data_IF_085959198115
#
_entry.id   IF_085959198115
#
_cell.length_a   1.000
_cell.length_b   1.000
_cell.length_c   1.000
_cell.angle_alpha   90.00
_cell.angle_beta   90.00
_cell.angle_gamma   90.00
#
_symmetry.space_group_name_H-M   'P 1'
#
loop_
_entity.id
_entity.type
_entity.pdbx_description
1 polymer ?
#
# COMPACT_ATOMS: atom_id res chain seq x y z
N UNK A 1 -8.97 8.74 -23.26
CA UNK A 1 -10.33 8.75 -22.98
C UNK A 1 -10.98 9.63 -22.66
N UNK A 2 -10.33 10.58 -22.36
CA UNK A 2 -11.16 11.92 -22.23
C UNK A 2 -11.60 12.56 -23.16
N UNK A 3 -11.38 12.87 -24.67
CA UNK A 3 -11.50 12.97 -25.91
C UNK A 3 -13.05 12.25 -26.09
N UNK A 4 -12.58 10.70 -26.35
CA UNK A 4 -13.66 10.16 -26.34
C UNK A 4 -14.74 9.93 -25.48
N UNK A 5 -14.87 10.63 -24.30
CA UNK A 5 -15.97 10.66 -23.32
C UNK A 5 -15.62 8.64 -22.54
N UNK A 6 -14.77 8.43 -22.38
CA UNK A 6 -14.40 7.23 -21.75
C UNK A 6 -13.91 7.03 -19.94
N UNK A 7 -13.75 8.57 -20.04
CA UNK A 7 -12.59 9.01 -18.79
C UNK A 7 -13.70 8.75 -17.55
N UNK A 8 -13.57 7.95 -16.55
CA UNK A 8 -13.93 7.64 -15.15
C UNK A 8 -13.60 8.90 -14.18
N UNK A 9 -12.52 9.59 -14.51
CA UNK A 9 -12.50 10.72 -13.58
C UNK A 9 -13.20 11.75 -13.99
N UNK A 10 -14.15 12.14 -12.87
CA UNK A 10 -14.66 13.47 -12.97
C UNK A 10 -14.69 14.54 -11.65
N UNK A 11 -13.36 15.43 -12.59
CA UNK A 11 -13.29 16.38 -11.52
C UNK A 11 -14.34 17.90 -11.33
N UNK A 12 -15.02 17.56 -12.61
CA UNK A 12 -16.50 18.82 -12.73
C UNK A 12 -16.57 18.22 -14.57
N UNK A 13 -17.76 18.69 -14.46
CA UNK A 13 -18.36 18.84 -16.55
C UNK A 13 -17.71 19.50 -17.05
N UNK A 14 -17.16 20.46 -16.97
CA UNK A 14 -16.48 21.57 -17.89
C UNK A 14 -16.07 20.68 -19.62
N UNK A 15 -14.75 20.04 -18.83
CA UNK A 15 -14.45 19.57 -20.06
C UNK A 15 -15.12 18.94 -21.02
N UNK A 16 -16.28 17.79 -20.60
CA UNK A 16 -17.11 16.85 -21.14
C UNK A 16 -18.37 17.83 -22.01
N UNK A 17 -18.58 18.89 -20.60
CA UNK A 17 -19.53 20.07 -22.02
C UNK A 17 -18.99 20.23 -22.74
N UNK A 18 -17.67 20.90 -22.96
CA UNK A 18 -17.01 21.63 -24.10
C UNK A 18 -16.56 20.73 -24.78
N UNK A 19 -16.31 19.61 -24.60
CA UNK A 19 -16.42 18.25 -26.12
C UNK A 19 -17.20 18.10 -26.49
N UNK A 20 -18.56 18.09 -25.94
CA UNK A 20 -20.28 17.99 -26.79
C UNK A 20 -20.28 19.03 -27.72
N UNK A 21 -19.88 20.20 -26.94
CA UNK A 21 -20.04 21.36 -28.03
C UNK A 21 -19.36 21.29 -29.01
N UNK A 22 -18.21 21.09 -29.22
CA UNK A 22 -17.21 21.00 -30.26
C UNK A 22 -17.28 20.05 -31.44
N UNK A 23 -17.48 18.22 -30.87
CA UNK A 23 -18.19 17.42 -31.28
C UNK A 23 -19.83 18.06 -32.48
N UNK A 24 -20.38 18.40 -32.07
CA UNK A 24 -21.74 19.07 -32.15
C UNK A 24 -21.38 20.00 -33.63
N UNK A 25 -20.36 20.76 -33.26
CA UNK A 25 -20.07 21.31 -34.31
C UNK A 25 -19.26 20.63 -35.84
N UNK A 26 -18.45 20.08 -35.30
CA UNK A 26 -17.50 19.11 -36.52
C UNK A 26 -18.91 17.84 -37.01
N UNK A 27 -19.99 17.63 -36.41
CA UNK A 27 -21.08 17.09 -36.51
C UNK A 27 -21.68 17.69 -37.57
N UNK A 28 -22.04 19.30 -37.42
CA UNK A 28 -22.84 19.71 -38.40
C UNK A 28 -22.18 20.59 -39.45
N UNK A 29 -21.02 20.12 -39.53
CA UNK A 29 -20.18 20.65 -40.44
C UNK A 29 -20.26 19.82 -41.41
N UNK A 30 -19.94 18.34 -41.01
CA UNK A 30 -20.11 17.42 -41.81
C UNK A 30 -20.76 17.40 -43.21
N UNK A 31 -20.87 16.93 -44.35
CA UNK A 31 -21.60 16.10 -45.47
C UNK A 31 -23.16 15.37 -45.30
N UNK A 32 -23.80 15.10 -45.97
CA UNK A 32 -24.86 14.45 -45.65
C UNK A 32 -24.86 12.96 -45.50
N UNK A 33 -23.54 12.12 -46.28
CA UNK A 33 -22.90 11.02 -46.10
C UNK A 33 -22.36 10.67 -44.56
N UNK A 34 -21.97 11.58 -44.36
CA UNK A 34 -20.88 12.07 -43.14
C UNK A 34 -21.90 11.99 -41.98
N UNK A 35 -23.08 13.14 -41.75
CA UNK A 35 -24.19 13.12 -40.41
C UNK A 35 -24.90 11.31 -40.75
N UNK A 36 -25.31 11.08 -41.96
CA UNK A 36 -25.83 9.67 -41.75
C UNK A 36 -24.77 8.72 -41.37
N UNK A 37 -23.42 8.57 -41.36
CA UNK A 37 -22.86 7.49 -41.33
C UNK A 37 -22.15 7.71 -39.37
N UNK A 38 -22.43 8.68 -38.98
CA UNK A 38 -22.54 9.34 -37.74
C UNK A 38 -24.15 8.76 -36.61
N UNK A 39 -25.19 9.37 -37.17
CA UNK A 39 -26.39 9.01 -36.58
C UNK A 39 -26.14 7.89 -36.13
N UNK A 40 -27.54 7.52 -34.95
CA UNK A 40 -28.13 6.58 -34.60
C UNK A 40 -29.61 5.79 -35.12
N UNK A 41 -29.85 4.83 -34.81
CA UNK A 41 -31.06 4.19 -35.47
C UNK A 41 -32.07 5.35 -35.23
N UNK A 42 -31.98 6.52 -34.61
CA UNK A 42 -33.07 7.39 -34.40
C UNK A 42 -33.00 8.76 -34.69
N UNK A 43 -31.67 8.48 -35.29
CA UNK A 43 -31.12 10.22 -36.20
C UNK A 43 -30.52 11.11 -35.03
N UNK A 44 -30.31 10.48 -34.23
CA UNK A 44 -29.33 11.24 -32.87
C UNK A 44 -27.85 10.93 -33.27
N UNK A 45 -27.06 12.25 -33.00
CA UNK A 45 -25.43 11.80 -33.15
C UNK A 45 -25.18 10.61 -32.02
N UNK A 46 -24.44 10.06 -32.83
CA UNK A 46 -23.64 8.88 -32.19
C UNK A 46 -22.50 9.52 -32.20
N UNK A 47 -22.53 10.28 -30.73
CA UNK A 47 -21.17 11.15 -30.28
C UNK A 47 -19.84 9.47 -30.14
N UNK A 48 -20.21 8.90 -29.84
CA UNK A 48 -19.12 7.52 -29.54
C UNK A 48 -18.45 7.12 -30.84
N UNK A 49 -19.01 6.90 -31.63
CA UNK A 49 -18.66 6.63 -32.92
C UNK A 49 -17.88 7.84 -33.44
N UNK A 50 -18.15 8.92 -33.15
CA UNK A 50 -17.60 10.09 -33.75
C UNK A 50 -16.28 10.23 -33.24
N UNK A 51 -16.18 10.55 -31.42
CA UNK A 51 -15.46 10.74 -31.18
C UNK A 51 -14.36 9.37 -31.21
N UNK A 52 -14.70 8.15 -31.36
CA UNK A 52 -13.46 7.06 -31.29
C UNK A 52 -12.88 7.07 -32.88
N UNK A 53 -13.67 7.40 -33.74
CA UNK A 53 -12.74 7.48 -35.50
C UNK A 53 -12.05 9.07 -35.39
N UNK A 54 -12.64 9.88 -34.86
CA UNK A 54 -11.76 11.28 -34.44
C UNK A 54 -10.63 10.72 -33.78
N UNK A 55 -10.62 10.38 -32.73
CA UNK A 55 -9.55 9.70 -31.88
C UNK A 55 -8.20 8.67 -32.60
N UNK A 56 -8.81 8.10 -33.37
CA UNK A 56 -7.94 7.29 -34.35
C UNK A 56 -7.46 7.85 -35.32
N UNK A 57 -8.07 9.24 -35.88
CA UNK A 57 -7.51 9.63 -37.38
C UNK A 57 -6.47 10.57 -36.49
N UNK A 58 -6.71 11.12 -35.31
CA UNK A 58 -5.56 12.15 -35.10
C UNK A 58 -4.31 11.38 -33.48
N UNK A 59 -4.28 10.46 -33.33
CA UNK A 59 -3.22 9.62 -31.99
C UNK A 59 -2.16 9.81 -32.53
N UNK A 60 -1.73 10.06 -33.90
CA UNK A 60 -0.19 10.01 -34.23
C UNK A 60 0.16 11.94 -33.96
N UNK A 61 -1.18 12.33 -34.34
CA UNK A 61 -0.76 14.06 -34.23
C UNK A 61 -0.36 14.61 -32.68
N UNK A 62 -1.26 13.80 -31.91
CA UNK A 62 -1.68 13.75 -30.43
C UNK A 62 -0.47 13.37 -29.60
N UNK A 63 0.03 12.12 -30.35
CA UNK A 63 1.50 11.42 -29.59
C UNK A 63 2.50 12.66 -29.96
N UNK A 64 2.95 13.00 -31.40
CA UNK A 64 3.88 14.24 -31.78
C UNK A 64 3.96 15.34 -30.71
N UNK A 65 2.42 15.70 -30.47
CA UNK A 65 2.58 16.95 -29.28
C UNK A 65 2.78 16.64 -28.06
N UNK A 66 2.63 15.34 -27.78
CA UNK A 66 2.99 14.26 -26.06
C UNK A 66 4.86 14.80 -26.48
N UNK A 67 4.91 13.79 -26.90
CA UNK A 67 6.71 13.72 -27.16
C UNK A 67 7.23 14.60 -27.28
N UNK A 68 6.58 15.85 -27.91
CA UNK A 68 7.72 17.23 -28.15
C UNK A 68 8.79 17.66 -27.42
N UNK A 69 9.12 17.24 -25.91
CA UNK A 69 9.67 17.83 -24.78
C UNK A 69 10.23 16.58 -24.17
N UNK A 70 10.40 15.45 -24.94
CA UNK A 70 10.97 13.77 -24.59
C UNK A 70 12.33 14.23 -25.05
N UNK A 71 13.41 13.72 -24.04
CA UNK A 71 14.85 14.02 -24.16
C UNK A 71 14.76 12.98 -26.15
N UNK A 72 16.28 13.07 -26.03
CA UNK A 72 16.81 12.16 -26.90
C UNK A 72 17.10 10.85 -26.72
N UNK A 73 17.09 10.41 -25.52
CA UNK A 73 18.43 9.44 -25.05
C UNK A 73 16.47 8.60 -24.34
N UNK A 74 15.39 8.92 -24.41
CA UNK A 74 14.22 8.95 -24.07
C UNK A 74 13.79 7.59 -25.25
N UNK A 75 13.38 6.60 -25.07
CA UNK A 75 13.25 5.12 -25.79
C UNK A 75 11.92 5.02 -25.38
N UNK A 76 10.50 4.27 -26.13
CA UNK A 76 9.68 3.80 -25.57
C UNK A 76 9.78 1.93 -26.03
N UNK A 77 9.62 1.51 -24.92
CA UNK A 77 9.36 -0.29 -25.66
C UNK A 77 8.08 -0.82 -25.35
N UNK A 78 8.22 -2.31 -26.46
CA UNK A 78 6.86 -2.56 -25.65
C UNK A 78 7.81 -4.38 -26.02
N UNK A 79 7.34 -5.60 -24.93
CA UNK A 79 7.51 -6.47 -25.36
C UNK A 79 6.33 -7.62 -25.72
N UNK A 80 7.03 -8.91 -26.58
CA UNK A 80 5.45 -9.18 -27.50
C UNK A 80 5.61 -10.79 -26.27
N UNK A 81 4.46 -11.66 -26.47
CA UNK A 81 4.51 -12.69 -26.09
C UNK A 81 5.25 -13.61 -26.59
N UNK A 82 6.63 -13.50 -27.68
CA UNK A 82 7.55 -14.01 -27.68
C UNK A 82 9.06 -13.67 -27.24
N UNK A 83 8.43 -13.14 -26.13
CA UNK A 83 9.71 -11.91 -25.54
C UNK A 83 10.38 -11.14 -26.45
N UNK A 84 9.88 -10.85 -27.84
CA UNK A 84 10.72 -9.80 -28.56
C UNK A 84 10.05 -8.40 -28.18
N UNK A 85 11.40 -7.47 -28.03
CA UNK A 85 11.56 -6.58 -27.39
C UNK A 85 11.13 -5.53 -29.13
N UNK A 86 10.27 -4.34 -28.86
CA UNK A 86 10.05 -3.60 -29.91
C UNK A 86 10.38 -1.93 -28.89
N UNK A 87 11.28 -0.93 -30.04
CA UNK A 87 11.62 -0.28 -29.18
C UNK A 87 11.01 1.22 -30.64
N UNK A 88 10.55 2.20 -30.02
CA UNK A 88 10.70 3.47 -30.71
C UNK A 88 12.41 3.39 -30.90
N UNK A 89 12.17 4.36 -32.02
CA UNK A 89 13.44 5.92 -31.80
C UNK A 89 13.25 6.73 -31.08
N UNK A 90 13.94 7.82 -31.04
CA UNK A 90 14.39 8.76 -29.97
C UNK A 90 13.14 10.01 -29.87
N UNK A 91 13.17 9.81 -28.29
CA UNK A 91 12.04 11.22 -28.49
C UNK A 91 10.76 10.30 -28.03
N UNK A 92 11.25 8.78 -27.92
CA UNK A 92 9.69 7.79 -27.82
C UNK A 92 8.78 8.23 -29.04
N UNK A 93 9.89 7.84 -30.08
CA UNK A 93 9.28 7.97 -31.91
C UNK A 93 8.77 8.99 -32.01
N UNK A 94 9.13 10.31 -32.04
CA UNK A 94 8.53 11.80 -31.90
C UNK A 94 8.32 11.83 -33.43
N UNK A 95 8.98 11.63 -34.21
CA UNK A 95 9.32 11.84 -35.79
C UNK A 95 8.76 9.86 -36.58
N UNK A 96 8.38 9.41 -36.04
CA UNK A 96 8.26 8.67 -36.58
C UNK A 96 6.25 8.30 -37.07
N UNK A 97 5.80 7.61 -37.91
CA UNK A 97 4.59 8.25 -38.32
C UNK A 97 3.49 6.84 -37.84
N UNK A 98 4.13 6.38 -36.81
CA UNK A 98 3.23 4.94 -36.22
C UNK A 98 3.68 5.27 -34.97
N UNK A 99 2.74 5.45 -33.99
CA UNK A 99 2.92 5.09 -32.69
C UNK A 99 2.92 3.37 -32.38
N UNK A 100 3.95 3.56 -31.46
CA UNK A 100 4.55 2.02 -30.39
C UNK A 100 3.32 1.44 -29.81
N UNK A 101 2.87 2.56 -29.06
CA UNK A 101 2.02 2.71 -27.78
C UNK A 101 0.88 2.13 -28.32
N UNK A 102 -0.23 1.20 -27.53
CA UNK A 102 -1.56 0.70 -27.80
C UNK A 102 -2.31 0.99 -26.66
N UNK A 103 -1.85 1.73 -25.67
CA UNK A 103 -2.35 1.77 -23.93
C UNK A 103 -3.85 2.70 -24.18
N UNK A 104 -4.07 3.02 -25.59
CA UNK A 104 -5.24 4.03 -25.41
C UNK A 104 -6.14 3.43 -25.81
N UNK A 105 -5.87 1.99 -26.44
CA UNK A 105 -7.06 0.91 -26.75
C UNK A 105 -7.14 0.17 -25.23
N UNK A 106 -5.83 -0.25 -24.23
CA UNK A 106 -6.16 -0.64 -22.97
C UNK A 106 -7.78 -0.33 -22.32
N UNK A 107 -8.49 -1.11 -21.74
CA UNK A 107 -9.49 -0.37 -20.88
C UNK A 107 -8.51 0.34 -19.70
N UNK A 108 -9.26 1.80 -19.16
CA UNK A 108 -8.88 2.85 -18.54
C UNK A 108 -8.79 1.58 -16.95
N UNK A 109 -9.48 0.90 -16.71
CA UNK A 109 -9.01 0.89 -15.28
C UNK A 109 -7.96 -0.44 -14.94
N UNK A 110 -7.64 -1.03 -15.95
CA UNK A 110 -6.57 -1.80 -16.32
C UNK A 110 -5.19 -1.18 -16.47
N UNK A 111 -5.41 -0.09 -17.09
CA UNK A 111 -4.24 0.83 -16.96
C UNK A 111 -3.90 1.52 -15.94
N UNK A 112 -4.73 1.90 -14.94
CA UNK A 112 -4.59 2.64 -13.95
C UNK A 112 -4.38 1.75 -12.50
N UNK A 113 -4.79 0.37 -12.54
CA UNK A 113 -4.50 -0.91 -12.10
C UNK A 113 -3.22 -1.40 -11.73
N UNK A 114 -2.54 -1.29 -13.15
CA UNK A 114 -0.87 -1.62 -13.79
C UNK A 114 0.29 -0.05 -13.20
N UNK A 115 -0.43 1.00 -13.10
CA UNK A 115 -0.10 2.05 -12.96
C UNK A 115 -0.19 2.17 -11.42
N UNK A 116 -1.15 1.84 -10.75
CA UNK A 116 -1.19 2.01 -9.03
C UNK A 116 0.11 0.67 -8.34
N UNK A 117 -0.06 -0.41 -9.09
CA UNK A 117 0.73 -1.05 -8.93
C UNK A 117 2.47 -0.81 -8.73
N UNK A 118 2.74 -0.23 -10.15
CA UNK A 118 4.14 0.18 -10.70
C UNK A 118 4.81 1.20 -9.36
N UNK A 119 3.44 2.39 -9.42
CA UNK A 119 3.89 3.52 -8.42
C UNK A 119 4.22 2.64 -6.94
N UNK A 120 3.18 2.23 -6.82
CA UNK A 120 3.24 1.46 -5.32
C UNK A 120 4.30 0.93 -5.11
N UNK A 121 5.28 0.10 -5.88
CA UNK A 121 6.38 -0.36 -6.44
C UNK A 121 8.07 0.23 -5.71
N UNK A 122 7.46 1.47 -6.49
CA UNK A 122 8.42 2.49 -6.75
C UNK A 122 8.48 3.54 -5.58
N UNK A 123 7.33 4.09 -4.84
CA UNK A 123 7.09 4.31 -3.91
C UNK A 123 7.66 3.48 -2.43
N UNK A 124 7.32 2.26 -2.49
CA UNK A 124 7.49 1.30 -1.40
C UNK A 124 9.16 1.39 -1.26
N UNK A 125 9.63 1.28 -2.48
CA UNK A 125 11.31 1.25 -2.15
C UNK A 125 11.95 2.25 -1.74
N UNK A 126 11.40 3.42 -2.19
CA UNK A 126 11.72 5.20 -1.25
C UNK A 126 11.51 4.67 0.29
N UNK A 127 10.47 4.70 0.22
CA UNK A 127 9.72 4.66 1.31
C UNK A 127 10.46 4.02 2.19
N UNK A 128 10.87 2.41 2.15
CA UNK A 128 11.63 1.63 2.99
C UNK A 128 13.23 2.18 3.02
N UNK A 129 13.86 2.75 1.92
CA UNK A 129 15.35 3.43 2.35
C UNK A 129 14.88 4.22 3.61
N UNK A 130 14.21 5.20 3.41
CA UNK A 130 14.36 5.99 4.45
C UNK A 130 13.74 5.86 5.36
N UNK A 131 12.98 4.43 5.62
CA UNK A 131 13.20 3.92 7.14
C UNK A 131 14.29 3.02 7.40
N UNK A 132 15.00 2.28 6.43
CA UNK A 132 16.07 1.53 7.02
C UNK A 132 17.20 3.03 7.63
N UNK A 133 17.45 4.08 6.93
CA UNK A 133 18.10 4.46 7.27
C UNK A 133 18.23 5.66 8.87
N UNK A 134 16.47 5.97 8.63
CA UNK A 134 15.96 6.05 10.04
C UNK A 134 16.19 5.54 11.16
N UNK A 135 16.62 3.98 10.95
CA UNK A 135 16.27 2.87 11.91
C UNK A 135 17.45 1.72 12.34
N UNK A 136 18.09 2.15 11.09
CA UNK A 136 19.48 1.23 11.08
C UNK A 136 20.66 2.01 10.69
N UNK A 137 20.71 3.12 9.87
CA UNK A 137 21.68 3.84 9.95
C UNK A 137 21.77 3.63 8.12
N UNK A 138 23.38 4.17 7.98
CA UNK A 138 23.59 4.34 6.31
C UNK A 138 24.78 3.42 6.64
N UNK A 139 25.22 2.87 7.55
CA UNK A 139 26.16 1.69 7.76
C UNK A 139 25.76 0.65 8.66
N UNK A 140 24.15 0.65 8.94
CA UNK A 140 23.66 -0.46 9.70
C UNK A 140 24.46 -0.39 11.44
N UNK A 141 25.11 0.84 11.73
CA UNK A 141 25.15 0.97 12.79
C UNK A 141 24.70 1.48 13.84
N UNK A 142 23.46 1.88 13.65
CA UNK A 142 22.76 1.50 15.10
C UNK A 142 21.24 0.38 14.66
N UNK A 143 20.55 -0.32 15.72
CA UNK A 143 19.19 -0.62 15.58
C UNK A 143 18.06 -0.13 16.69
N UNK A 144 17.32 0.65 15.74
CA UNK A 144 16.21 1.18 16.59
C UNK A 144 14.55 0.40 16.16
N UNK A 145 13.65 0.42 17.26
CA UNK A 145 12.58 0.05 17.12
C UNK A 145 11.33 0.92 16.47
N UNK A 146 10.17 0.58 15.98
CA UNK A 146 9.17 1.84 15.80
C UNK A 146 8.98 2.24 16.94
N UNK A 147 8.93 2.05 18.01
CA UNK A 147 8.44 2.74 19.45
C UNK A 147 9.42 3.54 19.83
N UNK A 148 10.83 3.86 19.39
CA UNK A 148 11.44 4.58 19.49
C UNK A 148 13.00 4.36 20.17
N UNK A 149 12.72 3.19 20.68
CA UNK A 149 13.96 2.06 21.17
C UNK A 149 15.02 2.34 20.97
N UNK A 150 16.04 1.83 21.35
CA UNK A 150 17.31 1.81 21.13
C UNK A 150 17.72 -0.12 21.48
N UNK A 151 17.66 -0.76 20.78
CA UNK A 151 17.58 -2.43 20.52
C UNK A 151 18.93 -3.02 20.95
N UNK A 152 20.49 -2.05 20.90
CA UNK A 152 21.23 -2.37 21.79
C UNK A 152 21.18 -2.26 23.16
N UNK A 153 20.31 -1.37 23.97
CA UNK A 153 20.27 -1.60 25.32
C UNK A 153 19.42 -1.92 25.95
N UNK A 154 18.19 -1.78 24.56
CA UNK A 154 16.66 -2.19 25.30
C UNK A 154 16.68 -4.04 25.57
N UNK A 155 16.29 -4.45 26.51
CA UNK A 155 16.57 -5.68 26.71
C UNK A 155 14.94 -6.14 27.28
N UNK A 156 13.81 -6.22 26.65
CA UNK A 156 12.46 -6.47 27.18
C UNK A 156 12.57 -7.64 28.38
N UNK A 157 12.93 -8.89 27.57
CA UNK A 157 12.99 -10.29 29.34
C UNK A 157 13.60 -9.38 30.41
N UNK A 158 14.44 -8.46 30.76
CA UNK A 158 14.60 -8.21 31.62
C UNK A 158 14.11 -6.76 32.68
N UNK A 159 13.26 -6.26 31.69
CA UNK A 159 12.40 -4.90 31.75
C UNK A 159 13.13 -3.35 31.45
N UNK A 160 14.43 -3.95 30.73
CA UNK A 160 15.27 -2.86 30.33
C UNK A 160 15.22 -1.92 29.50
N UNK A 161 14.57 -0.66 29.36
CA UNK A 161 13.96 -0.15 28.04
C UNK A 161 14.60 1.29 28.09
N UNK A 162 15.54 0.87 26.80
CA UNK A 162 15.98 2.32 26.34
C UNK A 162 15.49 3.21 25.22
N UNK A 163 15.46 4.60 25.59
CA UNK A 163 14.79 5.48 24.49
C UNK A 163 15.78 6.41 24.01
N UNK A 164 16.10 6.68 23.58
CA UNK A 164 17.32 6.97 22.55
C UNK A 164 16.57 8.64 21.25
N UNK A 165 17.29 9.51 21.48
CA UNK A 165 17.30 10.91 20.56
C UNK A 165 17.23 10.36 19.21
N UNK A 166 18.62 9.62 19.23
CA UNK A 166 18.51 8.95 17.84
C UNK A 166 17.66 7.89 17.06
N UNK A 167 17.04 7.45 18.18
CA UNK A 167 16.02 6.35 17.44
C UNK A 167 14.48 6.79 17.65
N UNK A 168 14.31 8.14 17.91
CA UNK A 168 13.03 9.28 17.37
C UNK A 168 12.93 9.13 16.56
N UNK A 169 14.05 8.98 15.41
CA UNK A 169 13.72 9.20 13.85
C UNK A 169 12.96 7.93 13.49
N UNK A 170 13.51 7.05 13.91
CA UNK A 170 12.80 5.86 13.52
C UNK A 170 11.04 5.70 13.60
N UNK A 171 10.75 6.10 15.05
CA UNK A 171 9.21 5.93 15.34
C UNK A 171 8.42 6.83 14.17
N UNK A 172 9.19 8.34 13.83
CA UNK A 172 8.57 9.24 13.18
C UNK A 172 8.81 8.88 11.82
N UNK A 173 9.25 7.41 11.10
CA UNK A 173 9.26 7.28 9.68
C UNK A 173 8.47 6.42 9.70
N UNK A 174 8.79 5.36 11.00
CA UNK A 174 7.59 3.84 10.90
C UNK A 174 6.26 4.26 10.81
N UNK A 175 6.09 5.30 11.52
CA UNK A 175 4.34 5.50 11.84
C UNK A 175 3.82 5.97 10.26
N UNK A 176 4.43 7.19 9.76
CA UNK A 176 3.47 7.46 8.41
C UNK A 176 3.93 5.74 6.96
N UNK A 177 4.49 5.22 7.20
CA UNK A 177 4.92 4.51 6.44
C UNK A 177 4.07 3.11 6.58
N UNK A 178 3.98 2.92 8.47
CA UNK A 178 2.17 1.84 8.39
C UNK A 178 1.26 2.42 7.88
N UNK A 179 0.61 3.55 8.12
CA UNK A 179 -0.76 4.28 8.23
C UNK A 179 -0.63 4.32 6.04
N UNK A 180 0.55 5.14 5.25
CA UNK A 180 0.73 4.40 3.91
C UNK A 180 0.19 3.16 3.33
N UNK A 181 0.91 2.27 4.25
CA UNK A 181 0.57 0.93 3.80
C UNK A 181 -0.57 0.00 3.48
N UNK A 182 -1.07 1.16 4.64
CA UNK A 182 -2.88 0.29 5.15
C UNK A 182 -3.83 0.95 3.96
N UNK A 183 -3.51 1.95 4.31
CA UNK A 183 -3.85 2.52 2.88
C UNK A 183 -3.62 2.49 1.14
N UNK A 184 -2.81 1.51 0.81
CA UNK A 184 -2.18 1.23 -0.28
C UNK A 184 -3.02 -0.22 -0.07
N UNK A 185 -2.83 -1.14 1.10
CA UNK A 185 -4.20 -2.25 1.30
C UNK A 185 -5.10 -1.98 0.62
N UNK A 186 -6.17 -1.07 1.43
CA UNK A 186 -7.27 -0.49 1.05
C UNK A 186 -7.47 -0.52 -0.90
N UNK A 187 -6.49 0.05 -0.98
CA UNK A 187 -6.69 0.80 -2.77
C UNK A 187 -6.72 -0.78 -3.35
N UNK A 188 -5.58 -1.38 -3.09
CA UNK A 188 -5.38 -3.08 -3.68
C UNK A 188 -6.76 -3.84 -3.58
N UNK A 189 -7.17 -3.68 -2.23
CA UNK A 189 -8.32 -4.45 -2.46
C UNK A 189 -9.57 -4.24 -3.14
N UNK A 190 -9.91 -2.86 -2.97
CA UNK A 190 -10.44 -2.23 -4.04
C UNK A 190 -10.55 -2.65 -5.74
N UNK A 191 -9.65 -2.73 -6.13
CA UNK A 191 -9.12 -2.76 -7.43
C UNK A 191 -9.66 -4.24 -7.72
N UNK A 192 -9.06 -5.26 -6.51
CA UNK A 192 -9.20 -6.53 -6.91
C UNK A 192 -10.78 -7.00 -6.86
N UNK A 193 -11.48 -6.29 -6.11
CA UNK A 193 -13.30 -6.82 -6.23
C UNK A 193 -13.75 -5.12 -7.25
N UNK A 194 -13.13 -4.83 -8.25
CA UNK A 194 -13.16 -3.96 -9.31
C UNK A 194 -12.87 -5.29 -10.23
N UNK A 195 -12.03 -5.78 -10.32
CA UNK A 195 -11.16 -6.58 -11.66
C UNK A 195 -12.08 -7.80 -11.55
N UNK A 196 -12.41 -8.22 -10.29
CA UNK A 196 -13.32 -9.48 -10.12
C UNK A 196 -14.94 -9.29 -10.78
N UNK A 197 -15.19 -7.65 -10.73
CA UNK A 197 -16.51 -7.21 -11.18
C UNK A 197 -16.18 -7.26 -13.12
N UNK A 198 -15.11 -6.13 -13.21
CA UNK A 198 -14.75 -6.51 -14.72
C UNK A 198 -14.92 -7.34 -15.58
N UNK A 199 -14.20 -8.58 -14.75
CA UNK A 199 -13.74 -9.93 -15.75
C UNK A 199 -15.10 -10.85 -15.48
N UNK A 200 -15.73 -10.86 -14.82
CA UNK A 200 -17.39 -11.90 -14.54
C UNK A 200 -18.60 -11.22 -15.14
N UNK A 201 -18.62 -9.64 -15.02
CA UNK A 201 -20.11 -8.71 -15.40
C UNK A 201 -19.81 -9.50 -16.81
N UNK A 202 -20.82 -10.31 -16.98
CA UNK A 202 -21.81 -10.05 -18.82
C UNK A 202 -21.90 -9.16 -19.09
N UNK A 203 -21.12 -7.93 -19.55
CA UNK A 203 -21.68 -6.38 -19.76
C UNK A 203 -22.80 -6.44 -20.48
N UNK A 204 -24.16 -6.60 -19.52
CA UNK A 204 -25.27 -5.87 -20.36
C UNK A 204 -25.62 -4.83 -18.97
N UNK A 205 -25.18 -3.76 -19.47
CA UNK A 205 -25.91 -2.77 -18.53
C UNK A 205 -24.89 -1.90 -17.87
N UNK A 206 -23.67 -1.53 -18.07
CA UNK A 206 -23.94 -0.13 -17.57
C UNK A 206 -23.90 0.41 -18.88
N UNK A 207 -25.12 1.70 -18.81
CA UNK A 207 -25.79 2.42 -19.02
C UNK A 207 -27.20 2.03 -19.94
N UNK A 208 -28.36 2.01 -19.36
CA UNK A 208 -29.31 1.71 -20.26
C UNK A 208 -29.84 3.20 -21.04
N UNK A 209 -28.86 3.88 -21.82
CA UNK A 209 -29.13 4.99 -22.45
C UNK A 209 -27.96 4.89 -23.22
N UNK A 210 -28.65 4.06 -24.72
CA UNK A 210 -27.60 4.50 -26.22
C UNK A 210 -26.04 4.09 -26.11
N UNK A 211 -25.48 2.82 -26.09
CA UNK A 211 -24.75 2.87 -27.34
C UNK A 211 -23.45 1.65 -27.32
N UNK A 212 -24.40 0.92 -28.24
CA UNK A 212 -23.30 -0.69 -28.28
C UNK A 212 -21.96 -0.87 -29.03
N UNK A 213 -21.21 0.33 -29.36
CA UNK A 213 -19.82 0.30 -30.12
C UNK A 213 -18.51 0.39 -29.13
N UNK A 214 -18.90 0.99 -27.51
CA UNK A 214 -18.05 1.22 -26.02
C UNK A 214 -18.34 0.22 -25.49
N UNK A 215 -19.60 -0.68 -25.56
CA UNK A 215 -19.55 -1.83 -25.12
C UNK A 215 -19.04 -3.12 -25.80
N UNK A 216 -19.24 -2.93 -27.15
CA UNK A 216 -18.22 -4.13 -27.77
C UNK A 216 -17.25 -3.77 -27.59
N UNK A 217 -16.46 -2.84 -27.53
CA UNK A 217 -14.64 -2.51 -27.53
C UNK A 217 -14.50 -3.20 -26.24
N UNK A 218 -14.63 -2.90 -25.38
CA UNK A 218 -14.64 -3.23 -23.65
C UNK A 218 -14.67 -4.47 -23.82
N UNK A 219 -16.07 -5.12 -24.08
CA UNK A 219 -16.29 -6.60 -24.00
C UNK A 219 -15.00 -7.76 -24.65
N UNK A 220 -14.79 -7.08 -25.97
CA UNK A 220 -13.49 -7.90 -26.95
C UNK A 220 -12.84 -7.93 -26.05
N UNK A 221 -11.84 -6.58 -25.39
CA UNK A 221 -10.63 -7.11 -24.55
C UNK A 221 -10.66 -7.77 -23.84
N UNK A 222 -11.90 -7.57 -22.71
CA UNK A 222 -11.94 -8.71 -21.64
C UNK A 222 -12.42 -10.00 -21.97
N UNK A 223 -12.97 -10.54 -22.94
CA UNK A 223 -13.19 -11.40 -23.31
C UNK A 223 -11.69 -11.71 -24.08
N UNK A 224 -11.24 -11.67 -24.62
CA UNK A 224 -9.80 -11.59 -25.09
C UNK A 224 -8.61 -11.52 -23.76
N UNK A 225 -8.55 -11.06 -22.64
CA UNK A 225 -7.80 -11.43 -21.52
C UNK A 225 -8.29 -12.93 -20.56
N UNK A 226 -9.97 -13.13 -21.21
CA UNK A 226 -10.10 -14.81 -20.30
C UNK A 226 -9.33 -15.75 -21.37
N UNK A 227 -9.54 -15.72 -22.75
CA UNK A 227 -9.05 -16.42 -23.33
C UNK A 227 -7.65 -16.84 -23.03
N UNK A 228 -6.64 -15.53 -22.61
CA UNK A 228 -5.29 -15.73 -22.66
C UNK A 228 -5.10 -15.95 -21.26
N UNK A 229 -6.14 -16.48 -20.48
CA UNK A 229 -6.02 -17.20 -18.85
C UNK A 229 -5.43 -15.83 -18.29
N UNK A 230 -6.00 -15.02 -18.05
CA UNK A 230 -6.63 -13.71 -17.30
C UNK A 230 -7.83 -13.96 -16.70
N UNK A 231 -8.66 -14.86 -16.97
CA UNK A 231 -10.15 -15.09 -16.02
C UNK A 231 -9.97 -14.47 -14.58
N UNK A 232 -9.26 -15.11 -14.01
CA UNK A 232 -9.14 -14.98 -12.50
C UNK A 232 -8.34 -13.40 -12.35
N UNK A 233 -8.95 -12.61 -10.68
CA UNK A 233 -7.67 -11.52 -10.29
C UNK A 233 -6.70 -12.21 -10.03
N UNK A 234 -6.16 -13.25 -9.11
CA UNK A 234 -4.86 -13.99 -9.11
C UNK A 234 -4.05 -13.97 -10.22
N UNK A 235 -4.26 -14.64 -11.35
CA UNK A 235 -3.48 -14.54 -12.60
C UNK A 235 -3.73 -12.87 -13.55
N UNK A 236 -4.29 -12.32 -12.93
CA UNK A 236 -4.18 -10.69 -13.68
C UNK A 236 -3.02 -9.78 -12.30
N UNK A 237 -2.92 -10.51 -11.44
CA UNK A 237 -1.98 -9.65 -9.87
C UNK A 237 -0.69 -10.33 -9.89
N UNK A 238 -0.64 -11.79 -11.19
CA UNK A 238 0.70 -12.13 -11.21
C UNK A 238 1.57 -11.55 -12.36
N UNK A 239 0.78 -11.03 -13.30
CA UNK A 239 1.13 -10.27 -13.62
C UNK A 239 1.66 -8.55 -13.52
N UNK A 240 1.03 -8.19 -12.25
CA UNK A 240 1.61 -6.83 -11.30
C UNK A 240 3.19 -7.01 -10.92
N UNK A 241 3.20 -8.24 -10.31
CA UNK A 241 4.34 -8.92 -9.90
C UNK A 241 5.39 -8.57 -10.90
N UNK A 242 5.45 -8.74 -12.27
CA UNK A 242 6.46 -8.24 -13.20
C UNK A 242 6.91 -7.27 -13.82
N UNK A 243 6.38 -6.27 -13.11
CA UNK A 243 6.26 -4.54 -13.45
C UNK A 243 7.80 -4.20 -13.05
N UNK A 244 8.22 -3.13 -13.49
CA UNK A 244 9.62 -2.90 -13.54
C UNK A 244 10.29 -2.45 -12.52
N UNK A 245 9.55 -1.79 -11.70
CA UNK A 245 9.60 -1.32 -10.45
C UNK A 245 9.34 -2.79 -9.10
N UNK A 246 8.61 -3.22 -9.50
CA UNK A 246 8.19 -4.66 -8.18
C UNK A 246 9.14 -5.76 -8.72
N UNK A 247 9.95 -6.04 -9.58
CA UNK A 247 11.01 -6.91 -9.80
C UNK A 247 12.14 -6.76 -8.76
N UNK A 248 12.61 -5.58 -8.82
CA UNK A 248 13.51 -5.02 -7.82
C UNK A 248 13.39 -5.57 -6.21
N UNK A 249 14.79 -5.77 -6.05
CA UNK A 249 15.22 -6.02 -4.89
C UNK A 249 14.78 -4.72 -4.01
N UNK A 250 14.04 -4.91 -2.58
CA UNK A 250 14.05 -4.03 -1.36
C UNK A 250 15.18 -3.98 -0.03
N UNK A 251 15.36 -3.03 0.44
CA UNK A 251 16.22 -3.12 0.91
C UNK A 251 16.35 -3.69 2.44
N UNK A 252 16.68 -4.96 2.20
CA UNK A 252 16.54 -6.42 3.36
C UNK A 252 15.02 -7.23 3.45
N UNK A 253 14.76 -6.68 2.48
CA UNK A 253 12.64 -7.19 2.23
C UNK A 253 12.69 -8.23 0.68
N UNK A 254 11.91 -8.88 1.06
CA UNK A 254 11.57 -9.48 -0.07
C UNK A 254 11.05 -9.02 -1.16
N UNK A 255 11.45 -9.45 -1.88
CA UNK A 255 10.65 -9.11 -3.75
C UNK A 255 9.61 -8.59 -3.54
N UNK A 256 8.64 -7.91 -3.95
CA UNK A 256 7.36 -7.17 -3.95
C UNK A 256 6.07 -8.65 -4.86
N UNK A 257 5.37 -9.40 -3.63
CA UNK A 257 4.65 -10.23 -3.96
C UNK A 257 2.60 -10.38 -3.81
N UNK A 258 2.33 -9.75 -4.93
CA UNK A 258 1.16 -9.02 -4.35
C UNK A 258 -0.03 -10.50 -4.18
N UNK A 259 0.59 -11.40 -4.96
CA UNK A 259 -0.34 -12.77 -4.28
C UNK A 259 -0.24 -13.17 -2.97
N UNK A 260 0.38 -12.82 -2.13
CA UNK A 260 0.74 -12.77 -0.54
C UNK A 260 0.40 -11.43 0.02
N UNK A 261 -1.07 -10.96 -0.02
CA UNK A 261 -1.50 -9.79 0.28
C UNK A 261 -2.03 -10.29 1.53
N UNK A 262 -2.37 -11.33 1.89
CA UNK A 262 -2.80 -11.56 2.73
C UNK A 262 -2.97 -12.48 3.76
N UNK A 263 -0.95 -12.86 3.99
CA UNK A 263 0.23 -13.42 4.49
C UNK A 263 0.88 -11.82 5.43
N UNK A 264 1.96 -12.34 5.90
CA UNK A 264 3.26 -11.45 6.12
C UNK A 264 4.26 -10.73 5.21
N UNK A 265 3.19 -10.97 3.94
CA UNK A 265 3.74 -10.55 2.58
C UNK A 265 4.09 -8.74 2.41
N UNK A 266 3.23 -8.78 1.29
CA UNK A 266 3.55 -7.23 0.81
C UNK A 266 3.40 -6.17 1.23
N UNK A 267 2.11 -6.14 2.11
CA UNK A 267 1.35 -5.35 3.17
C UNK A 267 1.57 -5.07 4.42
N UNK A 268 2.80 -6.22 4.64
CA UNK A 268 2.80 -6.58 6.14
C UNK A 268 3.96 -5.35 6.39
N UNK A 269 4.03 -4.92 7.68
CA UNK A 269 5.03 -4.03 8.08
C UNK A 269 6.18 -4.36 7.95
N UNK A 270 7.39 -3.24 8.04
CA UNK A 270 8.26 -3.60 7.60
C UNK A 270 9.44 -4.39 9.05
N UNK A 271 10.47 -5.31 8.44
CA UNK A 271 11.57 -5.54 9.74
C UNK A 271 12.18 -4.91 10.25
N UNK A 272 12.17 -3.55 9.44
CA UNK A 272 12.87 -2.14 10.23
C UNK A 272 12.31 -1.69 11.44
N UNK A 273 10.83 -1.50 11.02
CA UNK A 273 9.19 -1.14 11.64
C UNK A 273 8.96 -2.34 12.78
N UNK A 274 10.16 -3.09 13.34
CA UNK A 274 9.76 -4.10 14.39
C UNK A 274 9.93 -3.33 16.05
N UNK A 275 9.23 -4.03 16.74
CA UNK A 275 10.19 -4.32 17.87
C UNK A 275 10.70 -4.24 18.58
N UNK A 276 11.84 -3.61 19.29
CA UNK A 276 13.07 -4.61 20.02
C UNK A 276 12.52 -6.03 20.08
N UNK A 277 13.71 -7.27 20.01
CA UNK A 277 14.09 -8.53 20.10
C UNK A 277 13.92 -8.22 21.83
N UNK A 278 13.31 -9.85 22.61
CA UNK A 278 13.42 -9.73 23.87
C UNK A 278 14.61 -9.50 24.61
N UNK A 279 15.72 -9.85 23.96
CA UNK A 279 16.53 -10.31 24.44
C UNK A 279 17.47 -9.10 23.86
N UNK A 280 16.93 -8.07 23.17
CA UNK A 280 17.89 -7.07 22.81
C UNK A 280 18.64 -7.32 21.27
N UNK A 281 19.76 -6.63 20.95
CA UNK A 281 20.71 -7.28 19.58
C UNK A 281 22.08 -7.35 19.91
N UNK A 282 23.17 -7.70 19.58
CA UNK A 282 24.49 -7.85 19.35
C UNK A 282 24.85 -7.22 18.05
N UNK A 283 25.52 -6.00 18.40
CA UNK A 283 26.20 -5.34 17.46
C UNK A 283 27.97 -5.22 17.19
N UNK A 284 28.66 -6.35 17.97
CA UNK A 284 29.87 -6.36 18.78
C UNK A 284 30.83 -6.84 16.96
N UNK A 285 30.41 -7.61 16.25
CA UNK A 285 30.56 -8.22 14.42
C UNK A 285 30.39 -6.84 13.74
N UNK A 286 30.34 -5.76 13.83
CA UNK A 286 30.06 -4.36 12.75
C UNK A 286 28.79 -4.59 12.10
N UNK A 287 27.56 -5.65 13.02
CA UNK A 287 26.38 -5.86 11.60
C UNK A 287 25.34 -6.40 13.44
N UNK A 288 24.37 -6.13 13.13
CA UNK A 288 23.55 -6.26 14.50
C UNK A 288 22.66 -7.40 14.47
N UNK A 289 23.25 -8.28 15.34
CA UNK A 289 22.05 -9.51 15.11
C UNK A 289 21.16 -10.10 16.26
N UNK A 290 19.79 -10.65 16.30
CA UNK A 290 19.00 -10.70 17.80
C UNK A 290 19.57 -11.41 18.27
N UNK A 291 19.75 -11.41 19.62
CA UNK A 291 20.53 -12.24 20.51
C UNK A 291 19.58 -13.48 21.21
N UNK A 292 19.98 -14.48 21.08
CA UNK A 292 19.20 -15.84 21.21
C UNK A 292 18.65 -15.47 22.70
N UNK A 293 17.42 -16.43 23.46
CA UNK A 293 17.17 -16.70 24.74
C UNK A 293 18.02 -17.35 25.59
N UNK A 294 18.90 -17.96 25.02
CA UNK A 294 19.87 -18.30 25.72
C UNK A 294 20.78 -17.97 26.11
N UNK A 295 21.11 -16.54 25.58
CA UNK A 295 22.14 -15.61 25.93
C UNK A 295 21.98 -15.35 27.44
N UNK A 296 23.54 -15.72 28.14
CA UNK A 296 23.67 -15.39 29.16
C UNK A 296 23.19 -14.00 29.64
N UNK A 297 23.08 -13.15 28.86
CA UNK A 297 23.08 -11.17 28.88
C UNK A 297 21.65 -11.15 28.59
N UNK A 298 20.67 -12.31 28.12
CA UNK A 298 18.99 -11.83 28.03
C UNK A 298 18.61 -11.81 29.76
N UNK A 299 19.20 -12.82 30.33
CA UNK A 299 18.54 -12.76 31.88
C UNK A 299 17.63 -13.29 32.37
N UNK A 300 16.40 -13.45 33.63
CA UNK A 300 15.69 -13.93 33.54
C UNK A 300 14.80 -12.88 33.98
N UNK A 301 13.32 -12.94 34.06
CA UNK A 301 12.06 -11.84 34.10
C UNK A 301 12.62 -10.85 35.48
N UNK A 302 12.52 -10.00 35.56
CA UNK A 302 12.49 -9.57 37.25
C UNK A 302 11.35 -10.20 38.01
N UNK A 303 12.07 -10.13 39.31
CA UNK A 303 10.91 -10.87 40.14
C UNK A 303 10.22 -9.58 40.49
N UNK A 304 8.68 -9.91 41.09
CA UNK A 304 7.52 -8.95 41.30
C UNK A 304 7.42 -9.78 42.91
N UNK A 305 7.34 -8.96 44.11
CA UNK A 305 7.37 -9.78 45.09
C UNK A 305 6.63 -8.19 45.70
N UNK A 306 5.33 -8.10 46.35
CA UNK A 306 5.08 -7.27 47.18
C UNK A 306 5.56 -6.85 48.85
N UNK A 307 6.38 -5.71 48.53
CA UNK A 307 6.43 -5.55 50.04
C UNK A 307 5.36 -5.54 51.27
N UNK A 308 5.13 -6.08 52.45
CA UNK A 308 4.17 -6.63 53.68
C UNK A 308 3.82 -5.04 53.70
N UNK A 309 4.54 -3.87 53.71
CA UNK A 309 4.12 -2.27 54.13
C UNK A 309 3.37 -1.72 53.15
N UNK A 310 3.50 -2.45 51.55
CA UNK A 310 2.52 -1.83 50.63
C UNK A 310 1.14 -1.98 50.38
N UNK A 311 0.19 -1.31 50.03
CA UNK A 311 -0.85 -2.06 49.37
C UNK A 311 -0.42 -1.91 48.08
N UNK A 312 -0.72 -2.97 46.91
CA UNK A 312 -0.88 -2.63 45.61
C UNK A 312 -1.76 -2.24 44.66
N UNK A 313 -2.04 -1.22 43.80
CA UNK A 313 -2.79 -0.71 42.69
C UNK A 313 -3.18 -1.43 41.87
N UNK A 314 -4.86 -2.41 41.65
CA UNK A 314 -4.64 -2.44 40.23
C UNK A 314 -4.81 -1.67 38.89
N UNK A 315 -4.33 -1.97 37.90
CA UNK A 315 -4.52 -0.74 36.53
C UNK A 315 -5.22 -1.50 35.72
N UNK A 316 -5.94 -1.18 34.62
CA UNK A 316 -6.28 -2.14 33.78
C UNK A 316 -6.12 -0.63 32.69
N UNK A 317 -5.43 -1.71 31.08
CA UNK A 317 -4.89 -0.71 30.56
C UNK A 317 -5.16 -1.47 28.69
N UNK A 318 -5.47 -0.41 27.71
CA UNK A 318 -6.16 -1.09 26.61
C UNK A 318 -4.30 -1.91 26.00
N UNK A 319 -4.72 -3.11 25.91
CA UNK A 319 -3.50 -3.71 25.27
C UNK A 319 -3.44 -3.41 23.65
N UNK A 320 -2.13 -2.80 23.30
CA UNK A 320 -1.91 -2.52 21.96
C UNK A 320 -1.39 -3.26 21.00
N UNK A 321 -1.14 -4.26 21.47
CA UNK A 321 -0.51 -5.62 20.43
C UNK A 321 0.74 -4.99 20.18
N UNK A 322 1.84 -6.54 19.64
CA UNK A 322 2.54 -6.35 18.96
C UNK A 322 2.75 -6.50 17.25
N UNK A 323 1.57 -6.74 16.44
CA UNK A 323 1.21 -7.05 15.41
C UNK A 323 0.66 -5.66 14.50
N UNK A 324 1.13 -5.85 13.64
CA UNK A 324 0.34 -4.73 12.27
C UNK A 324 -1.29 -5.10 12.63
N UNK A 325 -2.32 -3.70 12.89
CA UNK A 325 -3.49 -3.29 13.19
C UNK A 325 -3.86 -3.68 14.38
N UNK A 326 -2.72 -4.59 15.20
CA UNK A 326 -4.17 -4.90 16.68
C UNK A 326 -4.39 -3.62 17.16
N UNK A 327 -3.48 -2.30 17.38
CA UNK A 327 -4.30 -1.08 18.01
C UNK A 327 -4.88 -0.86 17.30
N UNK A 328 -4.88 -0.99 16.25
CA UNK A 328 -6.49 0.05 15.24
C UNK A 328 -7.96 -0.73 14.95
N UNK A 329 -7.74 -2.56 15.83
CA UNK A 329 -8.70 -3.17 16.12
C UNK A 329 -9.13 -3.26 17.15
N UNK A 330 -8.16 -2.65 18.45
CA UNK A 330 -8.86 -2.64 19.35
C UNK A 330 -9.39 -1.87 20.34
N UNK A 331 -8.95 -0.53 19.46
CA UNK A 331 -9.20 0.87 19.47
C UNK A 331 -10.75 1.03 18.70
N UNK A 332 -10.97 0.36 17.69
CA UNK A 332 -12.88 0.15 17.43
C UNK A 332 -13.53 -0.62 18.19
N UNK A 333 -12.78 -1.68 18.75
CA UNK A 333 -13.71 -2.78 19.99
C UNK A 333 -13.92 -1.22 20.90
N UNK A 334 -13.07 -0.63 21.70
CA UNK A 334 -12.86 -0.08 22.99
C UNK A 334 -14.29 1.45 22.38
N UNK A 335 -13.60 2.00 21.42
CA UNK A 335 -14.92 2.89 20.90
C UNK A 335 -16.20 2.50 20.32
N UNK A 336 -16.65 1.44 20.43
CA UNK A 336 -18.15 0.31 20.51
C UNK A 336 -18.25 0.56 21.50
N UNK A 337 -17.95 0.15 22.59
CA UNK A 337 -18.09 -0.18 24.06
C UNK A 337 -16.92 0.39 25.39
N UNK A 338 -17.04 1.61 25.37
CA UNK A 338 -16.10 2.53 26.49
C UNK A 338 -16.31 1.88 27.69
N UNK A 339 -16.90 0.86 27.95
CA UNK A 339 -17.30 0.80 29.66
C UNK A 339 -17.22 -0.34 29.98
N UNK A 340 -16.89 -1.13 28.91
CA UNK A 340 -16.37 -2.77 29.12
C UNK A 340 -15.16 -2.92 29.31
N UNK A 341 -14.51 -2.37 30.58
CA UNK A 341 -12.74 -2.61 31.18
C UNK A 341 -12.74 -4.28 31.68
N UNK A 342 -13.25 -5.28 31.39
CA UNK A 342 -13.07 -6.43 31.54
C UNK A 342 -13.34 -7.01 30.22
N UNK A 343 -13.28 -6.22 29.21
CA UNK A 343 -12.88 -6.46 27.61
C UNK A 343 -11.85 -7.22 27.18
N UNK A 344 -11.67 -8.26 26.11
CA UNK A 344 -10.57 -9.09 25.91
C UNK A 344 -9.49 -8.16 25.43
N UNK A 345 -9.40 -7.11 25.01
CA UNK A 345 -8.48 -6.38 24.87
C UNK A 345 -7.58 -5.59 26.14
N UNK A 346 -8.47 -6.05 27.34
CA UNK A 346 -7.57 -5.28 28.55
C UNK A 346 -6.72 -5.79 29.34
N UNK A 347 -5.78 -5.54 29.56
CA UNK A 347 -4.67 -6.29 30.43
C UNK A 347 -4.56 -5.81 31.67
N UNK A 348 -4.73 -6.24 32.52
CA UNK A 348 -4.69 -5.91 34.27
C UNK A 348 -3.43 -6.15 34.61
N UNK A 349 -2.76 -4.74 35.06
CA UNK A 349 -1.53 -4.80 35.87
C UNK A 349 -1.89 -4.51 37.18
N UNK A 350 -0.83 -4.73 38.02
CA UNK A 350 -0.91 -4.30 39.49
C UNK A 350 0.31 -3.86 39.90
N UNK A 351 0.72 -2.82 40.27
CA UNK A 351 1.62 -1.80 40.59
C UNK A 351 1.54 -1.59 42.22
N UNK A 352 2.84 -1.72 42.44
CA UNK A 352 3.12 -0.60 43.98
C UNK A 352 4.59 -0.06 43.98
N UNK A 353 4.22 1.02 44.95
CA UNK A 353 4.86 2.02 45.21
C UNK A 353 5.92 1.85 46.83
N UNK A 354 6.84 1.54 46.73
CA UNK A 354 7.75 1.88 47.99
C UNK A 354 8.94 2.98 48.40
N UNK A 355 9.68 3.16 47.24
CA UNK A 355 10.10 4.12 47.21
C UNK A 355 10.20 4.93 45.59
N UNK A 356 10.79 5.86 45.40
CA UNK A 356 11.94 5.77 43.75
C UNK A 356 12.65 4.86 43.24
N UNK A 357 12.98 3.95 44.04
CA UNK A 357 13.91 3.28 44.02
C UNK A 357 13.20 1.63 43.84
N UNK A 358 12.00 1.42 44.46
CA UNK A 358 11.36 -0.02 44.49
C UNK A 358 9.73 0.21 44.06
N UNK A 359 9.69 0.46 43.26
CA UNK A 359 8.24 0.82 42.19
C UNK A 359 8.46 0.09 40.93
N UNK A 360 6.76 -0.84 41.34
CA UNK A 360 6.71 -2.09 39.87
C UNK A 360 5.23 -2.60 39.98
N UNK A 361 5.43 -2.59 38.32
CA UNK A 361 4.61 -3.16 37.90
C UNK A 361 4.27 -5.04 37.41
N UNK A 362 3.47 -5.49 38.11
CA UNK A 362 3.15 -7.03 37.23
C UNK A 362 2.46 -6.96 36.46
N UNK A 363 2.07 -7.55 35.07
CA UNK A 363 0.51 -7.83 34.62
C UNK A 363 0.18 -9.09 35.33
N UNK A 364 -1.03 -9.20 35.31
CA UNK A 364 -1.68 -10.42 36.39
C UNK A 364 -2.68 -10.92 35.55
N UNK A 365 -2.95 -10.46 34.53
CA UNK A 365 -3.82 -11.15 33.28
C UNK A 365 -3.74 -10.32 31.96
N UNK A 366 -3.41 -11.46 31.06
CA UNK A 366 -3.83 -11.85 29.26
C UNK A 366 -5.16 -11.99 29.48
N UNK A 367 -6.13 -11.86 28.76
CA UNK A 367 -7.36 -12.98 28.35
C UNK A 367 -6.45 -13.52 26.73
N UNK A 368 -5.69 -12.93 26.14
CA UNK A 368 -4.83 -13.35 25.03
C UNK A 368 -3.54 -14.27 25.63
N UNK A 369 -2.97 -15.39 25.55
CA UNK A 369 -1.82 -15.82 25.80
C UNK A 369 -0.71 -15.67 25.09
N UNK A 370 -0.33 -14.15 25.24
CA UNK A 370 0.98 -13.96 24.20
C UNK A 370 2.24 -14.41 25.28
N UNK A 371 2.66 -15.38 25.09
CA UNK A 371 4.29 -15.43 25.86
C UNK A 371 5.39 -14.27 25.68
N UNK A 372 4.86 -13.61 24.79
CA UNK A 372 6.24 -12.79 24.46
C UNK A 372 6.39 -11.55 25.54
N UNK A 373 5.27 -11.06 25.86
CA UNK A 373 5.00 -9.78 26.70
C UNK A 373 5.61 -9.85 27.80
N UNK A 374 6.40 -9.04 28.24
CA UNK A 374 6.86 -9.17 30.15
C UNK A 374 5.96 -9.14 31.03
N UNK A 375 6.20 -9.59 32.14
CA UNK A 375 5.08 -9.47 32.81
C UNK A 375 5.41 -8.50 34.13
N UNK A 376 6.74 -8.38 33.87
CA UNK A 376 7.04 -7.51 35.18
C UNK A 376 8.09 -6.07 34.27
N UNK A 377 8.14 -5.14 35.46
CA UNK A 377 8.81 -3.66 34.88
C UNK A 377 8.46 -2.84 35.80
N UNK A 378 9.08 -1.54 35.65
CA UNK A 378 9.29 -0.40 36.79
C UNK A 378 7.83 0.37 36.08
N UNK A 379 6.96 1.25 37.28
CA UNK A 379 6.28 1.94 36.84
C UNK A 379 6.30 3.04 35.98
N UNK A 380 7.58 3.33 35.97
CA UNK A 380 7.98 4.13 34.82
C UNK A 380 7.85 3.82 33.35
N UNK A 381 8.70 2.63 33.17
CA UNK A 381 8.32 1.89 31.71
C UNK A 381 6.93 1.52 31.51
N UNK A 382 6.36 0.95 32.91
CA UNK A 382 4.75 0.74 32.30
C UNK A 382 4.23 2.01 31.63
N UNK A 383 4.45 3.30 32.10
CA UNK A 383 3.70 4.37 31.78
C UNK A 383 3.95 4.83 30.50
N UNK A 384 5.31 4.84 30.09
CA UNK A 384 5.65 5.14 29.00
C UNK A 384 5.14 4.19 28.11
N UNK A 385 5.10 2.72 27.92
CA UNK A 385 4.96 2.07 27.67
C UNK A 385 3.22 2.12 27.13
N UNK A 386 2.97 2.26 28.07
CA UNK A 386 0.94 2.38 27.46
C UNK A 386 0.72 3.83 27.34
N UNK A 387 1.71 5.23 27.02
CA UNK A 387 1.43 6.17 26.15
C UNK A 387 1.82 6.14 25.34
N UNK A 388 2.69 5.66 24.91
CA UNK A 388 3.19 5.52 23.53
C UNK A 388 2.48 4.65 22.67
N UNK A 389 1.63 3.45 23.67
CA UNK A 389 1.14 2.62 22.30
C UNK A 389 -0.56 2.91 22.17
N UNK A 390 -0.70 4.22 23.17
CA UNK A 390 -2.53 4.24 23.18
C UNK A 390 -2.69 6.00 22.28
N UNK A 391 -0.93 6.90 22.24
CA UNK A 391 -0.83 7.91 21.53
C UNK A 391 -0.49 7.54 20.38
#
# INVERSE_FOLDING_TARGET
>A
DIVRGRDMFKSNDKVENGLKKVFDKIHKKLGTEGKEYYNDTNNKINYVKLREDWWTANRDQVWKALTCSADDSEDYFIQSESNKKLFSNSKCGHDENKVLTNLDYVPQFLRWFNEWAEEFCRKKKDKLNKVKEACRGKTDEKYCSLNGYDCTKTIWKKGVLHRSNECTGCLVKCNPYEIWLENQRKEFDKQKEMYKKEINEKNTSRDSTNNGINNKYYKEFYNKLKDNKYETVDEFINLLNEGSYCKEQLPGEEVINFTKADEEGTFYRSQYCQVCPDCGVDCSSGTCTKKEETDENCGKPPNYTIPTDVTPTDINVLYSGDEQGDITKKLSEFCNDPINYDGKNYEKWQCYYKSSKDIKCQMTSLKQKDPKHLKVMTFYNFFDLWVTYLL
#
